data_IF_636752313632
#
_entry.id   IF_636752313632
#
_cell.length_a   1.000
_cell.length_b   1.000
_cell.length_c   1.000
_cell.angle_alpha   90.00
_cell.angle_beta   90.00
_cell.angle_gamma   90.00
#
_symmetry.space_group_name_H-M   'P 1'
#
loop_
_entity.id
_entity.type
_entity.pdbx_description
1 polymer ?
#
# COMPACT_ATOMS: atom_id res chain seq x y z
N UNK A 1 -12.54 3.48 -1.65
CA UNK A 1 -13.13 3.52 -2.69
C UNK A 1 -12.38 2.99 -3.78
N UNK A 2 -10.96 2.98 -3.53
CA UNK A 2 -10.11 2.30 -5.03
C UNK A 2 -9.94 0.99 -4.75
N UNK A 3 -10.41 0.32 -3.79
CA UNK A 3 -9.82 -0.99 -4.01
C UNK A 3 -11.63 -1.81 -4.53
N UNK A 4 -12.39 -1.30 -4.84
CA UNK A 4 -13.74 -1.77 -5.21
C UNK A 4 -13.57 -1.66 -7.00
N UNK A 5 -12.59 -0.57 -7.26
CA UNK A 5 -12.39 -0.16 -8.73
C UNK A 5 -11.32 -1.49 -8.71
N UNK A 6 -10.31 -1.66 -8.15
CA UNK A 6 -9.00 -2.36 -8.46
C UNK A 6 -9.82 -4.29 -8.50
N UNK A 7 -10.42 -4.36 -7.15
CA UNK A 7 -11.25 -6.08 -7.37
C UNK A 7 -11.85 -6.21 -9.30
N UNK A 8 -12.24 -4.94 -9.46
CA UNK A 8 -13.34 -5.40 -10.93
C UNK A 8 -12.10 -5.59 -11.69
N UNK A 9 -11.26 -4.55 -11.75
CA UNK A 9 -10.13 -5.02 -13.10
C UNK A 9 -9.50 -5.98 -12.53
N UNK A 10 -9.30 -6.21 -11.46
CA UNK A 10 -8.36 -7.42 -10.84
C UNK A 10 -8.59 -9.32 -11.71
N UNK A 11 -10.00 -8.91 -11.61
CA UNK A 11 -10.89 -9.95 -11.66
C UNK A 11 -11.41 -10.33 -13.72
N UNK A 12 -11.24 -9.23 -13.96
CA UNK A 12 -11.54 -9.40 -15.08
C UNK A 12 -10.18 -9.48 -15.81
N UNK A 13 -9.18 -9.09 -15.42
CA UNK A 13 -7.48 -8.71 -16.17
C UNK A 13 -7.25 -10.67 -15.56
N UNK A 14 -7.28 -11.44 -14.55
CA UNK A 14 -6.76 -12.66 -14.62
C UNK A 14 -7.60 -13.29 -14.89
N UNK A 15 -8.76 -13.08 -16.12
CA UNK A 15 -10.15 -13.99 -16.32
C UNK A 15 -10.31 -14.98 -15.55
N UNK A 16 -10.87 -14.67 -13.92
CA UNK A 16 -11.37 -15.42 -13.38
C UNK A 16 -12.63 -15.88 -13.69
N UNK A 17 -13.08 -16.98 -13.93
CA UNK A 17 -13.95 -17.54 -14.03
C UNK A 17 -15.27 -17.74 -12.75
N UNK A 18 -16.30 -17.88 -13.21
CA UNK A 18 -17.14 -17.84 -11.93
C UNK A 18 -16.88 -19.65 -11.53
N UNK A 19 -16.41 -20.64 -12.17
CA UNK A 19 -15.70 -21.72 -11.79
C UNK A 19 -14.74 -21.92 -10.42
N UNK A 20 -14.03 -20.64 -11.00
CA UNK A 20 -13.25 -20.48 -9.64
C UNK A 20 -12.98 -19.44 -8.51
N UNK A 21 -14.44 -19.12 -8.37
CA UNK A 21 -14.99 -17.92 -7.08
C UNK A 21 -14.49 -18.90 -6.11
N UNK A 22 -14.87 -20.15 -5.89
CA UNK A 22 -14.45 -20.25 -4.56
C UNK A 22 -13.03 -20.55 -4.08
N UNK A 23 -12.06 -20.56 -4.99
CA UNK A 23 -10.82 -20.22 -4.65
C UNK A 23 -10.52 -18.70 -4.76
N UNK A 24 -10.91 -17.92 -4.57
CA UNK A 24 -11.23 -16.59 -4.85
C UNK A 24 -11.65 -16.00 -3.81
N UNK A 25 -12.20 -16.52 -2.73
CA UNK A 25 -13.09 -16.36 -1.83
C UNK A 25 -12.25 -17.02 -0.86
N UNK A 26 -11.64 -18.26 -0.71
CA UNK A 26 -10.90 -18.26 0.30
C UNK A 26 -9.18 -17.83 0.49
N UNK A 27 -8.76 -17.25 -0.72
CA UNK A 27 -7.59 -16.30 -0.69
C UNK A 27 -8.25 -15.24 -0.01
N UNK A 28 -9.16 -14.42 -0.75
CA UNK A 28 -9.33 -13.33 -0.26
C UNK A 28 -9.48 -13.37 1.68
N UNK A 29 -10.55 -14.53 1.87
CA UNK A 29 -10.39 -14.95 3.46
C UNK A 29 -9.11 -14.69 4.36
N UNK A 30 -8.18 -15.46 3.38
CA UNK A 30 -6.91 -15.81 4.34
C UNK A 30 -5.92 -14.70 4.18
N UNK A 31 -6.45 -14.08 2.83
CA UNK A 31 -5.37 -12.46 3.19
C UNK A 31 -6.48 -11.50 4.20
N UNK A 32 -7.61 -11.50 4.18
CA UNK A 32 -8.18 -10.28 5.54
C UNK A 32 -7.22 -11.12 6.72
N UNK A 33 -7.33 -12.62 7.00
CA UNK A 33 -7.11 -12.64 8.23
C UNK A 33 -5.47 -12.06 8.81
N UNK A 34 -4.69 -12.91 7.69
CA UNK A 34 -3.65 -12.20 8.00
C UNK A 34 -3.12 -11.00 8.19
N UNK A 35 -3.92 -9.87 6.93
CA UNK A 35 -4.15 -8.64 7.31
C UNK A 35 -4.40 -8.15 8.99
N UNK A 36 -5.59 -8.60 9.48
CA UNK A 36 -6.03 -8.65 10.86
C UNK A 36 -4.94 -8.50 11.78
N UNK A 37 -4.80 -10.16 11.69
CA UNK A 37 -3.60 -10.32 12.81
C UNK A 37 -2.47 -9.48 12.73
N UNK A 38 -1.89 -8.93 11.20
CA UNK A 38 -0.58 -8.40 11.39
C UNK A 38 -1.34 -7.04 12.09
N UNK A 39 -2.13 -6.02 11.71
CA UNK A 39 -2.44 -4.81 12.05
C UNK A 39 -2.49 -4.77 13.60
N UNK A 40 -3.31 -5.84 14.47
CA UNK A 40 -3.83 -6.23 15.64
C UNK A 40 -2.47 -6.36 16.24
N UNK A 41 -1.56 -7.24 15.63
CA UNK A 41 -0.06 -7.29 16.10
C UNK A 41 0.82 -6.21 16.34
N UNK A 42 0.81 -5.30 15.26
CA UNK A 42 1.36 -3.96 15.26
C UNK A 42 0.62 -3.02 16.46
N UNK A 43 -0.67 -2.85 16.48
CA UNK A 43 -1.60 -2.14 17.37
C UNK A 43 -0.74 -2.42 18.63
N UNK A 44 -1.42 -3.90 19.49
CA UNK A 44 -0.77 -4.22 20.69
C UNK A 44 0.93 -4.31 20.97
N UNK A 45 1.64 -4.45 19.82
CA UNK A 45 2.65 -4.01 20.13
C UNK A 45 3.11 -2.69 20.14
N UNK A 46 2.90 -1.81 20.01
CA UNK A 46 2.92 -0.40 20.37
C UNK A 46 2.50 0.17 21.26
N UNK A 47 0.98 -0.26 21.66
CA UNK A 47 0.72 0.29 22.90
C UNK A 47 0.95 -0.72 24.25
N UNK A 48 1.72 -1.82 23.68
CA UNK A 48 2.74 -2.42 24.86
C UNK A 48 3.99 -1.51 25.19
N UNK A 49 4.55 -1.43 24.26
CA UNK A 49 5.52 -0.61 24.32
C UNK A 49 5.42 0.95 24.93
N UNK A 50 4.85 1.94 24.21
CA UNK A 50 4.40 3.22 24.59
C UNK A 50 3.47 3.47 25.93
N UNK A 51 3.23 2.12 26.30
CA UNK A 51 1.71 3.09 27.19
C UNK A 51 2.54 3.44 28.51
N UNK A 52 2.34 4.50 29.24
CA UNK A 52 2.44 5.05 30.09
C UNK A 52 3.67 5.94 29.94
N UNK A 53 4.49 5.90 28.81
CA UNK A 53 5.85 6.69 28.32
C UNK A 53 5.35 8.13 27.51
N UNK A 54 6.35 9.11 28.13
CA UNK A 54 6.01 10.32 27.45
C UNK A 54 5.63 10.57 25.60
N UNK A 55 5.98 9.53 24.98
CA UNK A 55 5.93 9.71 23.62
C UNK A 55 4.37 9.49 23.22
N UNK A 56 3.92 8.54 23.62
CA UNK A 56 2.13 7.88 23.68
C UNK A 56 1.59 9.14 23.48
N UNK A 57 0.84 8.86 22.16
CA UNK A 57 -0.15 9.96 21.58
C UNK A 57 0.59 11.20 21.39
N UNK A 58 2.12 11.15 21.01
CA UNK A 58 2.84 12.61 20.72
C UNK A 58 3.83 11.93 19.38
N UNK A 59 3.33 10.80 18.69
CA UNK A 59 3.95 10.60 17.54
C UNK A 59 3.73 11.67 16.00
N UNK A 60 4.61 12.91 16.24
CA UNK A 60 4.57 13.27 15.27
C UNK A 60 4.49 13.04 13.32
N UNK A 61 5.90 12.33 13.53
CA UNK A 61 6.15 11.18 12.12
C UNK A 61 6.45 9.92 12.20
N UNK A 62 6.89 9.30 11.35
CA UNK A 62 7.50 7.67 11.57
C UNK A 62 8.60 7.86 11.81
N UNK A 63 9.07 9.02 11.86
CA UNK A 63 10.96 8.96 12.54
C UNK A 63 11.03 9.00 13.88
N UNK A 64 9.88 9.41 14.22
CA UNK A 64 9.95 9.68 16.20
C UNK A 64 9.37 7.96 16.48
N UNK A 65 8.49 7.33 15.94
CA UNK A 65 8.65 6.34 16.29
C UNK A 65 9.57 5.37 15.96
N UNK A 66 10.52 5.57 14.85
CA UNK A 66 11.89 4.54 14.51
C UNK A 66 12.47 4.57 15.82
N UNK A 67 12.91 6.52 16.77
CA UNK A 67 13.81 6.47 17.40
C UNK A 67 13.48 6.14 18.47
N UNK A 68 11.88 5.79 19.01
CA UNK A 68 11.58 5.66 20.02
C UNK A 68 12.19 4.08 20.51
N UNK A 69 11.78 3.14 18.89
CA UNK A 69 11.81 1.89 18.71
C UNK A 69 13.39 1.71 19.42
N UNK A 70 14.37 2.57 18.79
CA UNK A 70 15.77 2.47 18.75
C UNK A 70 16.08 2.26 20.36
N UNK A 71 15.39 3.27 21.06
CA UNK A 71 15.82 3.78 22.25
C UNK A 71 15.43 2.86 23.12
N UNK A 72 14.04 1.98 23.08
CA UNK A 72 13.00 1.29 23.96
C UNK A 72 13.92 -0.32 23.86
N UNK A 73 13.63 -0.55 22.79
CA UNK A 73 13.79 -2.14 22.57
C UNK A 73 15.45 -2.37 21.55
N UNK A 74 15.82 -1.25 20.98
CA UNK A 74 17.29 -1.79 20.53
C UNK A 74 17.27 -1.32 18.97
N UNK A 75 18.35 -1.04 18.24
CA UNK A 75 18.23 -0.23 16.73
C UNK A 75 17.75 -2.31 15.99
N UNK A 76 17.80 -3.55 16.17
CA UNK A 76 17.51 -4.35 15.21
C UNK A 76 16.16 -4.44 15.48
N UNK A 77 15.04 -3.84 16.31
CA UNK A 77 13.73 -3.72 15.91
C UNK A 77 13.33 -2.92 15.49
N UNK A 78 14.13 -1.24 15.86
CA UNK A 78 13.52 -0.05 14.75
C UNK A 78 14.32 -0.14 13.17
N UNK A 79 15.31 -1.61 12.68
CA UNK A 79 15.71 -1.76 11.67
C UNK A 79 14.19 -2.71 11.35
N UNK A 80 14.01 -3.73 11.71
CA UNK A 80 13.28 -4.95 11.28
C UNK A 80 11.56 -3.48 10.74
N UNK A 81 11.09 -2.74 11.57
CA UNK A 81 10.30 -2.32 11.94
C UNK A 81 10.11 -1.29 10.52
N UNK A 82 11.34 -0.75 9.97
CA UNK A 82 11.18 0.43 8.86
C UNK A 82 11.23 -0.33 7.71
N UNK A 83 12.19 -1.58 7.93
CA UNK A 83 11.71 -2.69 6.27
C UNK A 83 10.21 -3.04 6.46
N UNK A 84 9.67 -2.93 7.27
CA UNK A 84 8.12 -3.19 7.17
C UNK A 84 7.43 -2.52 6.42
N UNK A 85 7.56 -1.44 7.31
CA UNK A 85 7.02 -0.27 6.59
C UNK A 85 7.08 0.44 5.44
N UNK A 86 8.22 0.16 5.13
CA UNK A 86 9.04 0.69 3.45
C UNK A 86 8.34 -0.54 2.64
N UNK A 87 8.14 -1.86 3.09
CA UNK A 87 7.34 -2.89 1.94
C UNK A 87 5.91 -2.32 1.92
N UNK A 88 5.49 -2.18 2.93
CA UNK A 88 3.64 -1.79 2.95
C UNK A 88 3.43 -0.95 1.97
N UNK A 89 4.42 0.58 2.29
CA UNK A 89 4.41 1.77 1.80
C UNK A 89 4.33 1.52 0.36
N UNK A 90 5.51 0.55 -0.14
CA UNK A 90 5.63 0.22 -1.44
C UNK A 90 4.55 -0.19 -2.45
N UNK A 91 3.97 -1.46 -1.45
CA UNK A 91 2.55 -2.09 -2.00
C UNK A 91 1.68 -0.95 -1.97
N UNK A 92 1.39 -0.56 -1.71
CA UNK A 92 0.20 0.34 -1.01
C UNK A 92 0.45 1.48 -2.31
N UNK A 93 1.71 1.89 -2.59
CA UNK A 93 1.35 2.70 -3.68
C UNK A 93 1.62 2.41 -5.14
N UNK A 94 1.97 0.96 -5.50
CA UNK A 94 1.97 0.20 -6.31
C UNK A 94 0.35 -0.30 -6.57
N UNK A 95 -0.43 -0.55 -5.66
CA UNK A 95 -1.58 -1.06 -5.63
C UNK A 95 -2.50 0.00 -6.16
N UNK A 96 -2.45 1.16 -5.05
CA UNK A 96 -3.24 2.37 -5.52
C UNK A 96 -2.67 3.10 -7.24
N UNK A 97 -1.33 2.90 -7.53
CA UNK A 97 -1.55 3.96 -8.60
C UNK A 97 -1.88 2.50 -9.73
N UNK A 98 -1.92 1.86 -9.83
CA UNK A 98 -2.20 0.35 -10.79
C UNK A 98 -3.33 0.73 -10.96
N UNK A 99 -4.40 0.82 -9.29
CA UNK A 99 -5.82 0.83 -9.51
C UNK A 99 -6.47 2.05 -10.06
N UNK A 100 -5.79 3.70 -9.98
CA UNK A 100 -6.19 4.57 -11.26
C UNK A 100 -5.49 4.31 -12.41
N UNK A 101 -4.65 3.45 -12.79
CA UNK A 101 -4.27 3.46 -14.00
C UNK A 101 -5.19 2.57 -14.67
N UNK A 102 -6.05 1.49 -14.43
CA UNK A 102 -7.01 1.05 -15.10
C UNK A 102 -8.41 1.47 -14.72
N UNK A 103 -8.83 2.29 -14.00
CA UNK A 103 -9.89 3.47 -14.00
C UNK A 103 -9.24 4.43 -14.90
N UNK A 104 -8.41 5.33 -15.22
CA UNK A 104 -8.24 5.71 -16.51
C UNK A 104 -7.97 5.32 -18.09
N UNK A 105 -7.64 3.73 -18.01
CA UNK A 105 -7.18 3.63 -19.00
C UNK A 105 -9.07 2.90 -19.91
N UNK A 106 -9.90 2.39 -18.51
CA UNK A 106 -11.08 2.07 -18.85
C UNK A 106 -12.03 3.33 -19.44
N UNK A 107 -11.68 4.56 -18.63
CA UNK A 107 -12.32 5.81 -19.45
C UNK A 107 -12.11 6.37 -20.71
N UNK A 108 -11.00 5.96 -20.63
CA UNK A 108 -9.75 6.58 -22.09
C UNK A 108 -10.06 5.34 -22.92
N UNK A 109 -10.78 4.15 -22.38
CA UNK A 109 -11.28 3.11 -23.84
C UNK A 109 -9.41 2.49 -24.37
N UNK A 110 -8.55 2.84 -23.35
CA UNK A 110 -6.99 2.21 -23.98
C UNK A 110 -7.45 0.45 -23.72
N UNK A 111 -6.34 0.05 -24.56
CA UNK A 111 -5.95 -1.13 -23.95
C UNK A 111 -5.23 -1.43 -22.93
N UNK A 112 -5.54 -2.14 -21.33
CA UNK A 112 -4.94 -2.22 -20.64
C UNK A 112 -4.92 -3.73 -19.82
N UNK A 113 -3.76 -4.22 -19.63
CA UNK A 113 -3.66 -5.52 -19.02
C UNK A 113 -2.20 -5.72 -18.61
N UNK A 114 -2.41 -6.35 -17.49
CA UNK A 114 -0.36 -6.30 -16.92
C UNK A 114 -0.03 -7.89 -17.67
N UNK A 115 -0.80 -8.20 -18.22
CA UNK A 115 -0.26 -9.39 -18.94
C UNK A 115 -0.03 -9.25 -20.15
N UNK A 116 -0.07 -7.79 -20.73
CA UNK A 116 0.37 -7.00 -22.41
C UNK A 116 2.02 -6.95 -21.92
N UNK A 117 2.77 -7.05 -22.65
CA UNK A 117 3.67 -6.15 -23.18
C UNK A 117 3.52 -4.63 -22.95
N UNK A 118 4.52 -3.72 -22.56
CA UNK A 118 4.56 -2.29 -22.76
C UNK A 118 4.31 -1.88 -23.87
N UNK A 119 4.87 -2.68 -24.72
CA UNK A 119 4.53 -2.04 -26.20
C UNK A 119 2.76 -2.11 -26.89
N UNK A 120 2.98 -2.92 -25.87
CA UNK A 120 1.20 -3.27 -26.23
C UNK A 120 0.00 -2.66 -25.56
N UNK A 121 0.58 -1.91 -24.72
CA UNK A 121 -0.53 -1.40 -23.87
C UNK A 121 0.43 -0.06 -23.66
N UNK A 122 1.05 0.70 -24.35
CA UNK A 122 1.50 2.00 -23.49
C UNK A 122 0.91 2.94 -23.03
N UNK A 123 -0.09 3.53 -23.31
CA UNK A 123 -1.06 4.23 -22.77
C UNK A 123 -1.29 4.11 -20.92
N UNK A 124 -1.75 2.61 -20.88
CA UNK A 124 -1.88 2.28 -19.81
C UNK A 124 -0.25 2.37 -18.86
N UNK A 125 0.84 1.97 -19.06
CA UNK A 125 2.05 2.13 -18.15
C UNK A 125 2.45 3.26 -18.28
N UNK A 126 2.38 4.34 -19.56
CA UNK A 126 2.55 5.63 -19.38
C UNK A 126 1.36 6.18 -18.08
N UNK A 127 0.64 5.92 -18.03
CA UNK A 127 -0.45 6.71 -16.89
C UNK A 127 0.24 6.06 -15.47
N UNK A 128 0.53 4.94 -15.68
CA UNK A 128 0.61 4.65 -14.30
C UNK A 128 2.68 4.98 -13.64
N UNK A 129 3.59 4.79 -14.95
CA UNK A 129 4.80 5.77 -14.54
C UNK A 129 4.17 7.34 -14.25
N UNK A 130 3.31 8.22 -14.90
CA UNK A 130 3.08 9.26 -14.82
C UNK A 130 2.64 9.67 -13.09
N UNK A 131 1.63 8.52 -12.63
CA UNK A 131 1.24 8.47 -11.35
C UNK A 131 1.87 8.65 -9.88
N UNK A 132 3.28 7.52 -10.72
CA UNK A 132 3.60 7.31 -9.42
C UNK A 132 5.07 8.35 -8.88
N UNK A 133 5.62 8.92 -10.48
CA UNK A 133 6.34 9.88 -10.34
C UNK A 133 5.76 11.00 -9.93
N UNK A 134 4.61 11.45 -10.01
CA UNK A 134 3.78 12.76 -9.52
C UNK A 134 3.70 12.69 -8.00
N UNK A 135 3.15 11.23 -7.79
CA UNK A 135 2.93 10.84 -6.37
C UNK A 135 4.62 11.27 -4.95
N UNK A 136 5.41 10.65 -6.24
CA UNK A 136 6.95 10.82 -5.90
C UNK A 136 7.43 12.32 -5.54
N UNK A 137 6.91 13.14 -6.76
CA UNK A 137 7.14 14.32 -6.74
C UNK A 137 6.65 15.17 -5.89
N UNK A 138 5.39 15.15 -5.50
CA UNK A 138 4.87 15.71 -4.37
C UNK A 138 4.99 15.45 -3.16
N UNK A 139 5.58 14.39 -2.92
CA UNK A 139 6.20 13.81 -1.47
C UNK A 139 7.60 14.38 -1.29
N UNK A 140 8.37 14.29 -2.43
CA UNK A 140 9.58 14.89 -2.13
C UNK A 140 9.98 16.62 -2.40
N UNK A 141 9.13 17.38 -2.65
CA UNK A 141 8.87 18.58 -2.62
C UNK A 141 7.43 19.49 -1.64
N UNK A 142 6.94 18.39 -1.02
CA UNK A 142 5.68 18.94 -0.62
C UNK A 142 6.37 19.20 1.14
N UNK A 143 5.68 20.30 1.42
CA UNK A 143 6.24 20.57 2.64
C UNK A 143 5.69 20.26 4.13
N UNK A 144 6.46 19.24 4.85
CA UNK A 144 5.66 18.59 5.81
C UNK A 144 4.06 19.10 6.55
N UNK A 145 3.81 20.52 5.78
CA UNK A 145 2.57 20.69 6.83
C UNK A 145 1.58 20.22 5.38
N UNK A 146 1.82 19.46 4.39
CA UNK A 146 1.02 18.44 3.57
C UNK A 146 0.84 17.39 3.53
N UNK A 147 1.65 16.65 4.50
CA UNK A 147 2.01 15.21 5.15
C UNK A 147 0.79 15.20 6.63
N UNK A 148 0.69 16.02 7.35
CA UNK A 148 0.18 16.23 8.33
C UNK A 148 -1.51 16.11 7.84
N UNK A 149 -2.03 16.35 6.87
CA UNK A 149 -3.49 16.31 6.54
C UNK A 149 -4.35 14.87 6.27
#
# INVERSE_FOLDING_TARGET
PWQLFFQQSYVVDKRITPAFNGYEKVDLCLGILLVVIGAVAMMAFCAALFAGRPEFGNFTDTGAVLTALDKYVGPYSATIFAIALLDACLIGAAAVSLSTSYAIADVLRVRHSLHRKVTDAIGFYVAYGILIFIAAGLVAFASDALLGL
#
